data_IF_366711517231
#
_entry.id   IF_366711517231
#
_cell.length_a   1.000
_cell.length_b   1.000
_cell.length_c   1.000
_cell.angle_alpha   90.00
_cell.angle_beta   90.00
_cell.angle_gamma   90.00
#
_symmetry.space_group_name_H-M   'P 1'
#
loop_
_entity.id
_entity.type
_entity.pdbx_description
1 polymer ?
#
# COMPACT_ATOMS: atom_id res chain seq x y z
N UNK A 1 -7.88 -21.00 7.65
CA UNK A 1 -7.07 -20.09 7.48
C UNK A 1 -8.23 -18.77 7.26
N UNK A 2 -8.20 -18.06 8.53
CA UNK A 2 -9.25 -17.03 8.23
C UNK A 2 -9.03 -15.87 7.30
N UNK A 3 -9.59 -15.17 6.86
CA UNK A 3 -9.72 -13.93 6.00
C UNK A 3 -9.90 -12.65 6.47
N UNK A 4 -9.57 -12.53 7.97
CA UNK A 4 -9.93 -11.80 9.08
C UNK A 4 -8.60 -10.66 9.05
N UNK A 5 -7.90 -10.39 8.54
CA UNK A 5 -6.71 -9.45 8.49
C UNK A 5 -7.03 -8.21 7.47
N UNK A 6 -8.12 -8.20 6.39
CA UNK A 6 -8.27 -6.82 6.11
C UNK A 6 -9.12 -5.82 5.95
N UNK A 7 -9.64 -6.19 7.83
CA UNK A 7 -10.48 -4.95 8.03
C UNK A 7 -9.73 -4.33 8.93
N UNK A 8 -8.61 -4.23 9.04
CA UNK A 8 -7.58 -2.74 9.89
C UNK A 8 -7.31 -1.60 8.55
N UNK A 9 -8.37 -1.37 7.92
CA UNK A 9 -8.69 -0.45 7.33
C UNK A 9 -8.25 1.09 8.03
N UNK A 10 -8.30 1.52 9.07
CA UNK A 10 -7.94 2.46 10.14
C UNK A 10 -6.74 3.20 10.79
N UNK A 11 -6.05 1.91 10.06
CA UNK A 11 -4.26 2.25 10.35
C UNK A 11 -3.96 3.41 10.07
N UNK A 12 -3.41 4.90 10.74
CA UNK A 12 -2.98 6.28 10.44
C UNK A 12 -1.54 5.78 9.28
N UNK A 13 -1.76 6.47 8.07
CA UNK A 13 -0.73 6.17 7.25
C UNK A 13 0.81 6.62 7.81
N UNK A 14 1.97 5.59 7.20
CA UNK A 14 3.31 5.75 8.01
C UNK A 14 3.82 6.93 7.26
N UNK A 15 3.68 8.40 8.07
CA UNK A 15 4.52 9.51 7.50
C UNK A 15 6.21 9.05 7.98
N UNK A 16 6.99 9.51 7.03
CA UNK A 16 8.57 9.14 8.34
C UNK A 16 9.00 10.45 7.93
N UNK A 17 9.98 11.21 9.28
CA UNK A 17 10.77 12.26 9.31
C UNK A 17 11.76 12.15 9.24
N UNK A 18 13.07 12.67 8.73
CA UNK A 18 14.27 13.27 9.53
C UNK A 18 14.36 14.33 9.60
N UNK A 19 14.95 14.69 10.72
CA UNK A 19 15.07 16.44 11.25
C UNK A 19 16.75 16.25 11.50
N UNK A 20 17.78 17.50 11.01
CA UNK A 20 18.76 17.73 11.40
C UNK A 20 18.98 19.39 11.63
N UNK A 21 20.02 19.64 12.85
CA UNK A 21 20.07 21.01 13.41
C UNK A 21 21.31 21.35 13.26
N UNK A 22 22.03 21.91 12.26
CA UNK A 22 23.59 22.59 12.49
C UNK A 22 23.62 24.19 12.41
N UNK A 23 24.00 24.86 12.94
CA UNK A 23 25.26 25.79 12.91
C UNK A 23 23.59 26.90 12.80
N UNK A 24 22.99 26.56 13.15
CA UNK A 24 21.11 27.86 13.16
C UNK A 24 21.32 27.50 11.77
N UNK A 25 21.05 26.34 10.93
CA UNK A 25 20.04 25.77 9.88
C UNK A 25 19.63 24.36 10.31
N UNK A 26 18.16 24.53 9.82
CA UNK A 26 17.20 23.50 9.94
C UNK A 26 16.73 22.64 8.85
N UNK A 27 17.27 21.51 8.77
CA UNK A 27 17.22 20.59 7.53
C UNK A 27 16.11 19.34 7.56
N UNK A 28 15.23 19.23 7.07
CA UNK A 28 14.33 18.00 7.01
C UNK A 28 13.89 17.51 5.90
N UNK A 29 14.08 16.15 5.84
CA UNK A 29 13.24 15.64 4.98
C UNK A 29 12.20 14.50 5.25
N UNK A 30 11.27 14.14 4.39
CA UNK A 30 9.92 13.82 4.73
C UNK A 30 9.48 13.05 3.74
N UNK A 31 9.59 11.87 4.17
CA UNK A 31 8.86 10.85 3.18
C UNK A 31 7.07 10.03 3.47
N UNK A 32 6.56 10.44 2.76
CA UNK A 32 4.69 9.73 2.40
C UNK A 32 5.03 8.06 1.58
N UNK A 33 4.91 7.36 2.07
CA UNK A 33 4.58 6.01 0.70
C UNK A 33 3.40 5.86 0.41
N UNK A 34 2.52 6.79 0.61
CA UNK A 34 1.18 6.91 -0.32
C UNK A 34 1.34 8.15 -1.37
N UNK A 35 2.14 8.94 -1.57
CA UNK A 35 2.59 9.52 -2.29
C UNK A 35 3.63 9.20 -3.24
N UNK A 36 4.44 8.28 -2.45
CA UNK A 36 5.83 7.94 -2.98
C UNK A 36 6.67 9.41 -3.15
N UNK A 37 6.58 10.70 -2.72
CA UNK A 37 7.14 11.83 -2.64
C UNK A 37 8.10 12.06 -1.61
N UNK A 38 9.20 12.54 -2.04
CA UNK A 38 9.96 12.96 -0.76
C UNK A 38 10.12 14.37 -0.82
N UNK A 39 9.79 15.27 0.41
CA UNK A 39 9.12 16.54 0.34
C UNK A 39 11.07 16.59 1.19
N UNK A 40 11.45 17.64 1.38
CA UNK A 40 12.46 18.34 1.81
C UNK A 40 12.26 19.81 2.39
N UNK A 41 12.98 20.61 2.54
CA UNK A 41 12.12 21.56 3.75
C UNK A 41 13.92 22.23 4.44
N UNK A 42 14.28 23.39 4.44
CA UNK A 42 15.41 24.19 4.95
C UNK A 42 14.83 25.57 5.37
N UNK A 43 15.44 25.78 6.93
CA UNK A 43 14.67 27.05 7.41
C UNK A 43 15.96 27.92 8.60
N UNK A 44 16.32 29.06 8.29
CA UNK A 44 17.21 29.45 9.29
C UNK A 44 16.38 29.54 10.56
N UNK A 45 17.33 28.95 11.80
CA UNK A 45 16.46 29.43 13.65
C UNK A 45 17.85 29.52 14.09
N UNK A 46 17.09 29.79 14.82
CA UNK A 46 17.77 30.72 16.66
C UNK A 46 17.28 29.55 17.39
N UNK A 47 18.28 29.83 18.70
CA UNK A 47 18.00 28.90 20.12
C UNK A 47 16.49 29.35 20.22
N UNK A 48 16.24 30.27 20.20
CA UNK A 48 14.86 31.26 20.82
C UNK A 48 13.62 30.87 19.62
N UNK A 49 13.83 30.58 18.72
CA UNK A 49 12.81 30.00 17.77
C UNK A 49 13.04 28.66 17.41
N UNK A 50 13.78 27.74 17.66
CA UNK A 50 14.06 26.47 17.26
C UNK A 50 12.87 25.42 17.60
N UNK A 51 12.80 25.48 19.14
CA UNK A 51 11.00 24.77 19.24
C UNK A 51 10.15 24.82 18.70
N UNK A 52 9.63 26.36 18.59
CA UNK A 52 8.31 26.77 17.53
C UNK A 52 8.62 26.31 16.05
N UNK A 53 9.79 26.32 15.81
CA UNK A 53 9.57 25.65 14.06
C UNK A 53 9.41 24.84 14.13
N UNK A 54 10.23 23.76 15.40
CA UNK A 54 10.50 21.70 15.35
C UNK A 54 8.88 21.77 15.39
N UNK A 55 8.28 22.25 16.03
CA UNK A 55 6.53 21.94 16.62
C UNK A 55 5.56 22.34 15.60
N UNK A 56 6.10 23.59 14.56
CA UNK A 56 5.26 23.94 13.17
C UNK A 56 5.66 22.44 12.01
N UNK A 57 7.12 21.89 12.20
CA UNK A 57 7.05 21.01 10.97
C UNK A 57 6.24 20.13 11.27
N UNK A 58 6.29 19.71 13.33
CA UNK A 58 5.71 18.01 13.18
C UNK A 58 4.25 18.39 12.94
N UNK A 59 3.55 19.38 13.56
CA UNK A 59 2.16 19.53 13.13
C UNK A 59 2.03 19.60 11.67
N UNK A 60 2.57 20.43 10.76
CA UNK A 60 2.28 20.37 9.50
C UNK A 60 2.46 19.36 8.90
N UNK A 61 3.19 18.47 9.05
CA UNK A 61 3.43 17.01 8.29
C UNK A 61 2.63 15.34 9.16
N UNK A 62 2.68 15.83 10.19
CA UNK A 62 1.81 14.95 11.09
C UNK A 62 2.86 13.42 11.47
N UNK A 63 4.08 13.43 11.38
CA UNK A 63 4.91 12.29 11.17
C UNK A 63 4.54 11.11 12.19
N UNK A 64 4.90 9.74 11.86
CA UNK A 64 4.03 8.97 12.28
C UNK A 64 5.89 8.73 13.00
N UNK A 65 6.72 8.65 12.61
CA UNK A 65 8.44 8.29 13.25
C UNK A 65 9.35 9.24 12.39
N UNK A 66 10.36 10.11 13.94
CA UNK A 66 11.15 11.26 13.48
C UNK A 66 12.38 10.46 13.62
N UNK A 67 13.49 10.48 12.36
CA UNK A 67 14.39 10.27 12.45
C UNK A 67 15.54 11.26 13.09
N UNK A 68 16.22 11.13 14.03
CA UNK A 68 16.82 12.78 14.23
C UNK A 68 18.50 12.00 14.39
N UNK A 69 19.24 13.35 14.75
CA UNK A 69 20.97 12.69 14.96
C UNK A 69 20.90 12.63 15.87
N UNK A 70 22.01 11.36 17.04
CA UNK A 70 22.31 11.61 18.63
C UNK A 70 22.56 12.81 19.17
N UNK A 71 23.59 13.62 18.16
CA UNK A 71 24.24 14.91 19.08
C UNK A 71 23.34 15.90 19.33
N UNK A 72 21.98 15.57 18.43
CA UNK A 72 20.88 16.50 18.07
C UNK A 72 19.70 16.28 19.49
N UNK A 73 19.90 15.00 19.51
CA UNK A 73 18.78 14.19 19.95
C UNK A 73 18.11 14.69 21.44
N UNK A 74 18.85 15.05 22.68
CA UNK A 74 18.33 16.22 23.70
C UNK A 74 17.83 17.45 23.37
N UNK A 75 18.02 17.99 21.82
CA UNK A 75 17.15 19.10 21.71
C UNK A 75 15.68 18.79 21.23
N UNK A 76 15.03 17.55 21.31
CA UNK A 76 14.19 17.13 20.64
C UNK A 76 13.17 16.05 21.51
N UNK A 77 13.68 16.40 22.75
CA UNK A 77 12.94 15.84 24.20
C UNK A 77 11.19 15.49 23.77
N UNK A 78 10.77 14.43 24.19
CA UNK A 78 9.25 14.48 24.30
C UNK A 78 8.60 13.97 22.61
N UNK A 79 9.88 14.15 21.17
CA UNK A 79 9.45 13.41 20.41
C UNK A 79 9.51 12.04 20.12
N UNK A 80 8.84 11.22 19.39
CA UNK A 80 8.70 9.79 19.13
C UNK A 80 9.73 9.74 17.93
N UNK A 81 11.14 9.76 18.36
CA UNK A 81 12.51 9.61 17.65
C UNK A 81 12.90 8.93 17.88
N UNK A 82 14.14 8.12 16.54
CA UNK A 82 14.29 7.34 15.86
C UNK A 82 15.57 8.17 16.47
N UNK A 83 16.90 7.35 17.25
CA UNK A 83 18.39 7.83 16.91
C UNK A 83 19.27 7.09 16.34
N UNK A 84 19.83 8.07 15.29
CA UNK A 84 21.06 7.62 14.15
C UNK A 84 22.14 8.32 14.38
N UNK A 85 23.20 7.86 14.43
CA UNK A 85 24.51 8.88 14.43
C UNK A 85 25.10 9.06 13.12
N UNK A 86 24.60 8.38 12.13
CA UNK A 86 25.03 8.44 10.81
C UNK A 86 24.18 9.98 9.75
N UNK A 87 24.77 10.87 10.39
CA UNK A 87 24.45 12.34 9.44
C UNK A 87 25.70 13.21 8.91
N UNK A 88 26.23 12.28 8.49
CA UNK A 88 27.67 12.51 7.89
C UNK A 88 27.27 13.03 6.20
N UNK A 89 27.70 14.35 5.66
CA UNK A 89 27.24 14.73 4.60
C UNK A 89 27.82 13.59 3.24
N UNK A 90 28.96 13.09 3.25
CA UNK A 90 29.30 11.99 2.36
C UNK A 90 28.94 11.16 2.28
N UNK A 91 28.72 10.22 3.76
CA UNK A 91 27.30 9.50 3.75
C UNK A 91 25.40 9.68 2.69
N UNK A 92 25.24 10.83 3.61
CA UNK A 92 24.22 11.22 3.18
C UNK A 92 24.14 11.73 1.43
N UNK A 93 25.00 12.21 0.85
CA UNK A 93 25.29 12.30 -0.68
C UNK A 93 25.19 10.47 -0.95
N UNK A 94 26.26 9.97 -0.26
CA UNK A 94 26.21 8.39 -0.85
C UNK A 94 25.14 7.66 -1.12
N UNK A 95 24.16 7.88 -0.36
CA UNK A 95 22.78 7.16 -0.25
C UNK A 95 21.63 8.06 -1.16
N UNK A 96 21.86 9.32 -1.11
CA UNK A 96 20.79 10.19 -2.30
C UNK A 96 21.49 10.01 -3.90
N UNK A 97 22.67 9.39 -4.19
CA UNK A 97 23.23 8.95 -5.10
C UNK A 97 22.67 7.54 -5.74
N UNK A 98 21.93 6.31 -4.74
CA UNK A 98 21.48 5.53 -4.88
C UNK A 98 19.97 5.88 -5.43
N UNK A 99 19.47 6.55 -5.32
CA UNK A 99 18.26 6.78 -6.02
C UNK A 99 17.87 7.10 -7.47
N UNK A 100 16.63 6.77 -7.26
CA UNK A 100 16.08 6.47 -9.18
C UNK A 100 14.85 7.61 -8.48
N UNK A 101 14.76 8.95 -9.49
CA UNK A 101 13.71 9.88 -9.56
C UNK A 101 12.93 9.85 -10.95
N UNK A 102 11.95 9.73 -10.99
CA UNK A 102 10.71 9.95 -12.39
C UNK A 102 10.09 11.11 -12.09
N UNK A 103 11.16 12.15 -12.48
CA UNK A 103 10.66 13.45 -13.00
C UNK A 103 10.12 13.98 -13.56
N UNK A 104 10.26 13.47 -14.72
CA UNK A 104 9.59 13.75 -16.43
C UNK A 104 7.94 13.46 -17.17
N UNK A 105 7.80 12.34 -16.37
CA UNK A 105 6.50 11.73 -16.93
C UNK A 105 7.16 11.15 -18.16
N UNK A 106 8.19 10.97 -18.88
CA UNK A 106 8.79 10.10 -20.12
C UNK A 106 7.97 8.58 -19.58
N UNK A 107 7.88 7.78 -19.95
CA UNK A 107 8.42 6.47 -19.76
C UNK A 107 9.52 5.75 -19.53
N UNK A 108 10.11 6.32 -19.72
CA UNK A 108 12.00 5.74 -19.57
C UNK A 108 12.61 6.08 -18.37
N UNK A 109 12.21 5.49 -17.26
CA UNK A 109 13.55 4.92 -16.25
C UNK A 109 14.91 5.46 -16.42
N UNK A 110 15.61 6.46 -16.40
CA UNK A 110 16.67 6.46 -16.69
C UNK A 110 17.37 5.18 -15.44
N UNK A 111 17.94 4.01 -16.18
CA UNK A 111 18.54 3.36 -15.86
C UNK A 111 19.85 4.57 -14.64
N UNK A 112 19.54 4.93 -14.14
CA UNK A 112 21.17 5.78 -13.33
C UNK A 112 22.16 5.21 -12.54
N UNK A 113 22.00 3.71 -12.86
CA UNK A 113 22.90 2.57 -13.06
C UNK A 113 24.23 2.55 -14.25
N UNK A 114 23.69 2.97 -15.27
CA UNK A 114 24.11 2.90 -16.02
C UNK A 114 24.70 4.28 -17.09
N UNK A 115 24.38 5.20 -16.01
CA UNK A 115 24.77 6.65 -16.65
C UNK A 115 26.23 6.91 -15.75
N UNK A 116 27.60 7.53 -16.71
CA UNK A 116 28.42 8.09 -16.42
C UNK A 116 28.31 8.85 -14.40
N UNK A 117 29.42 8.59 -14.03
CA UNK A 117 28.89 9.42 -12.35
C UNK A 117 28.66 11.37 -12.32
N UNK A 118 29.37 11.60 -13.85
CA UNK A 118 29.08 13.35 -13.71
C UNK A 118 27.81 13.67 -14.33
N UNK A 119 26.63 12.75 -15.26
CA UNK A 119 25.62 13.11 -15.46
C UNK A 119 24.53 12.76 -14.12
N UNK A 120 24.61 11.75 -13.07
CA UNK A 120 24.07 10.98 -12.16
C UNK A 120 24.13 12.46 -11.27
N UNK A 121 24.98 12.75 -11.62
CA UNK A 121 25.56 13.80 -10.29
C UNK A 121 24.64 15.33 -11.03
N UNK A 122 25.01 15.44 -11.81
CA UNK A 122 24.27 16.87 -13.05
C UNK A 122 22.41 16.63 -12.34
N UNK A 123 22.05 15.45 -12.84
CA UNK A 123 20.38 15.43 -12.23
C UNK A 123 19.92 15.06 -10.86
N UNK A 124 20.34 14.80 -10.27
CA UNK A 124 20.57 15.03 -8.37
C UNK A 124 20.60 16.28 -8.31
N UNK A 125 21.63 16.94 -8.78
CA UNK A 125 21.84 18.28 -8.67
C UNK A 125 20.69 19.39 -9.13
N UNK A 126 19.59 18.90 -10.09
CA UNK A 126 18.52 19.66 -10.65
C UNK A 126 17.22 19.43 -9.32
N UNK A 127 16.91 18.34 -8.11
CA UNK A 127 16.74 17.72 -7.93
C UNK A 127 16.65 18.42 -6.20
N UNK A 128 17.87 18.52 -5.10
CA UNK A 128 18.24 18.31 -5.00
C UNK A 128 20.00 19.65 -4.19
N UNK A 129 19.29 20.72 -3.73
CA UNK A 129 20.02 21.86 -3.15
C UNK A 129 21.19 21.42 -2.32
N UNK A 130 22.72 20.66 -3.19
CA UNK A 130 23.32 20.15 -2.17
C UNK A 130 24.45 21.49 -1.41
N UNK A 131 24.19 22.79 -2.07
CA UNK A 131 24.39 23.65 -1.00
C UNK A 131 23.99 23.64 0.62
N UNK A 132 22.74 23.15 0.53
CA UNK A 132 22.01 22.91 2.09
C UNK A 132 22.47 22.01 2.72
N UNK A 133 23.22 21.72 3.03
CA UNK A 133 24.19 20.91 4.20
C UNK A 133 23.13 19.78 4.92
N UNK A 134 22.35 20.43 5.90
CA UNK A 134 21.42 20.21 6.61
C UNK A 134 20.42 19.46 5.86
N UNK A 135 19.78 19.69 5.30
CA UNK A 135 18.48 19.59 4.21
C UNK A 135 19.23 18.01 3.75
N UNK A 136 20.58 17.72 3.01
CA UNK A 136 21.18 16.41 2.50
C UNK A 136 21.40 15.81 3.91
N UNK A 137 21.63 16.15 4.78
CA UNK A 137 22.22 15.41 5.80
C UNK A 137 20.85 14.81 6.63
N UNK A 138 19.58 15.33 6.96
CA UNK A 138 18.68 14.77 6.63
C UNK A 138 17.76 13.95 6.03
N UNK A 139 17.94 14.19 4.67
CA UNK A 139 17.29 13.37 3.83
C UNK A 139 18.03 11.65 3.84
N UNK A 140 19.40 12.08 3.73
CA UNK A 140 20.57 10.57 3.78
C UNK A 140 20.23 9.94 4.89
N UNK A 141 19.66 10.15 5.76
CA UNK A 141 19.85 10.07 7.23
C UNK A 141 17.93 9.12 7.20
N UNK A 142 17.18 9.57 6.59
CA UNK A 142 15.84 9.03 6.04
C UNK A 142 16.18 7.70 5.18
N UNK A 143 16.87 8.06 4.17
CA UNK A 143 17.03 7.13 2.84
C UNK A 143 17.60 6.06 3.45
N UNK A 144 19.01 5.93 4.29
CA UNK A 144 19.21 5.20 5.12
C UNK A 144 17.84 4.62 6.01
N UNK A 145 17.52 4.93 7.03
CA UNK A 145 16.74 4.28 7.73
C UNK A 145 15.37 3.53 7.27
N UNK A 146 14.93 4.09 6.27
CA UNK A 146 13.78 3.47 5.16
C UNK A 146 14.63 2.36 4.38
N UNK A 147 15.49 2.73 4.15
CA UNK A 147 16.49 1.45 3.60
C UNK A 147 16.95 0.23 4.21
N UNK A 148 17.12 0.59 5.60
CA UNK A 148 17.26 -0.11 6.68
C UNK A 148 16.58 -1.23 7.25
N UNK A 149 15.18 -0.57 7.49
CA UNK A 149 13.57 -1.28 7.92
C UNK A 149 13.13 -1.91 6.57
N UNK A 150 13.83 -1.96 5.53
CA UNK A 150 13.01 -2.35 4.39
C UNK A 150 11.87 -2.03 4.08
N UNK A 151 11.21 -0.50 4.38
CA UNK A 151 10.34 0.40 4.15
C UNK A 151 10.34 0.41 2.86
N UNK A 152 10.93 0.63 2.44
CA UNK A 152 11.16 1.15 0.88
C UNK A 152 12.38 0.24 -0.35
N UNK A 153 12.46 -0.50 0.27
CA UNK A 153 14.00 -1.73 -0.88
C UNK A 153 12.98 -2.91 -0.18
N UNK A 154 12.77 -3.31 -1.58
CA UNK A 154 12.16 -4.90 -1.85
C UNK A 154 13.61 -5.65 -1.49
N UNK A 155 12.99 -7.20 -1.94
CA UNK A 155 13.96 -8.61 -1.60
C UNK A 155 15.17 -8.44 -2.56
N UNK A 156 15.42 -7.69 -3.56
CA UNK A 156 16.73 -7.85 -4.02
C UNK A 156 17.47 -6.47 -3.68
N UNK A 157 18.37 -6.23 -3.36
CA UNK A 157 19.26 -4.93 -2.85
C UNK A 157 19.98 -4.13 -4.12
N UNK A 158 19.39 -5.10 -5.35
CA UNK A 158 20.23 -4.16 -6.56
C UNK A 158 19.42 -3.44 -7.13
N UNK A 159 17.96 -3.16 -6.92
CA UNK A 159 16.92 -1.63 -7.45
C UNK A 159 17.25 -0.95 -6.58
N UNK A 160 17.29 0.45 -7.33
CA UNK A 160 17.56 1.68 -6.56
C UNK A 160 15.91 1.68 -5.46
N UNK A 161 15.89 2.71 -5.18
CA UNK A 161 15.03 3.71 -4.06
C UNK A 161 14.11 4.28 -5.19
N UNK A 162 13.19 4.17 -5.80
CA UNK A 162 12.23 5.25 -6.42
C UNK A 162 11.32 6.53 -5.77
N UNK A 163 11.74 7.51 -5.78
CA UNK A 163 10.50 8.34 -5.75
C UNK A 163 10.18 9.19 -7.23
N UNK A 164 8.54 9.95 -6.96
CA UNK A 164 8.05 10.37 -7.47
C UNK A 164 8.44 11.36 -8.19
N UNK A 165 8.78 12.43 -7.24
CA UNK A 165 9.41 13.67 -7.16
C UNK A 165 9.76 14.29 -6.01
N UNK A 166 10.97 14.85 -6.06
CA UNK A 166 11.44 16.11 -5.18
C UNK A 166 11.17 17.03 -5.28
N UNK A 167 10.34 16.99 -4.02
CA UNK A 167 9.69 18.41 -4.02
C UNK A 167 10.10 19.66 -2.43
N UNK A 168 10.55 20.42 -2.73
CA UNK A 168 11.59 21.18 -2.15
C UNK A 168 10.39 22.58 -1.29
N UNK A 169 10.05 22.55 -0.15
CA UNK A 169 9.13 23.11 0.20
C UNK A 169 9.87 24.37 1.38
N UNK A 170 9.05 24.90 1.25
CA UNK A 170 9.42 26.60 1.91
C UNK A 170 8.05 26.56 2.93
N UNK A 171 8.47 26.97 3.98
CA UNK A 171 7.62 27.54 5.49
C UNK A 171 6.72 28.68 4.58
N UNK A 172 7.45 29.08 3.99
CA UNK A 172 6.16 30.71 3.42
C UNK A 172 5.38 30.09 2.30
N UNK A 173 5.32 29.26 1.67
CA UNK A 173 4.49 28.73 1.04
C UNK A 173 3.00 28.19 1.45
N UNK A 174 3.51 27.83 2.77
CA UNK A 174 1.93 27.33 3.16
C UNK A 174 1.61 28.33 4.68
N UNK A 175 0.29 28.26 5.23
CA UNK A 175 0.26 28.91 6.44
C UNK A 175 0.66 28.04 7.25
N UNK A 176 1.59 28.86 8.19
CA UNK A 176 1.78 28.70 9.60
C UNK A 176 1.00 28.71 10.59
N UNK A 177 0.01 27.60 11.11
CA UNK A 177 -0.91 26.94 12.74
C UNK A 177 -0.13 26.30 13.33
N UNK A 178 -0.56 26.71 14.90
CA UNK A 178 -0.20 25.90 15.69
C UNK A 178 -1.03 24.67 16.04
N UNK A 179 0.04 24.07 17.04
CA UNK A 179 -1.59 23.27 17.49
C UNK A 179 -2.60 23.29 18.10
N UNK A 180 -2.35 24.34 19.19
CA UNK A 180 -3.31 24.78 19.87
C UNK A 180 -4.71 25.56 18.91
N UNK A 181 -4.33 26.54 18.01
CA UNK A 181 -4.88 26.80 16.94
C UNK A 181 -5.81 25.94 15.93
N UNK A 182 -4.56 24.96 15.85
CA UNK A 182 -5.96 23.51 15.19
C UNK A 182 -7.12 23.05 16.23
N UNK A 183 -6.30 22.71 17.71
CA UNK A 183 -7.69 22.54 18.58
C UNK A 183 -8.71 23.14 18.42
N UNK A 184 -8.29 24.74 19.01
CA UNK A 184 -8.95 25.70 18.99
C UNK A 184 -10.56 25.99 17.61
N UNK A 185 -10.22 25.46 16.89
CA UNK A 185 -10.91 25.51 15.44
C UNK A 185 -11.21 24.26 15.38
N UNK A 186 -10.93 23.35 16.25
CA UNK A 186 -11.09 21.80 16.21
C UNK A 186 -11.44 21.31 14.50
N UNK A 187 -9.99 21.52 14.20
CA UNK A 187 -9.77 21.21 12.62
C UNK A 187 -9.51 19.66 12.76
N UNK A 188 -9.08 18.67 13.28
CA UNK A 188 -9.26 17.93 13.92
C UNK A 188 -9.32 17.49 15.27
N UNK A 189 -10.02 16.16 15.89
CA UNK A 189 -10.41 15.94 16.73
C UNK A 189 -10.24 14.67 17.14
N UNK A 190 -9.30 13.81 17.79
CA UNK A 190 -9.12 12.20 17.91
C UNK A 190 -10.04 12.13 19.46
N UNK A 191 -11.40 11.38 18.61
CA UNK A 191 -12.31 10.75 20.13
C UNK A 191 -11.98 9.22 20.60
N UNK A 192 -11.08 9.36 21.64
CA UNK A 192 -10.47 8.19 22.99
C UNK A 192 -11.65 7.36 22.72
N UNK A 193 -11.81 5.83 22.30
CA UNK A 193 -12.70 5.01 22.88
C UNK A 193 -12.51 5.35 24.84
N UNK A 194 -13.64 5.34 25.23
CA UNK A 194 -14.05 5.15 26.53
C UNK A 194 -13.40 4.12 27.74
N UNK A 195 -13.52 2.98 27.08
CA UNK A 195 -12.99 1.47 27.27
C UNK A 195 -11.44 1.20 27.28
N UNK A 196 -10.26 1.59 28.33
CA UNK A 196 -8.94 0.85 27.90
C UNK A 196 -8.30 -0.41 27.95
N UNK A 197 -9.68 -1.17 28.04
CA UNK A 197 -10.03 -3.13 28.21
C UNK A 197 -10.04 -3.09 26.54
N UNK A 198 -10.24 -2.50 25.67
CA UNK A 198 -10.16 -2.88 24.04
C UNK A 198 -9.17 -2.77 23.26
N UNK A 199 -7.72 -2.93 23.39
CA UNK A 199 -7.18 -3.21 22.60
C UNK A 199 -6.45 -1.35 22.32
N UNK A 200 -5.51 -1.72 21.65
CA UNK A 200 -4.69 -0.11 20.89
C UNK A 200 -5.55 0.07 19.74
N UNK A 201 -6.40 0.71 20.09
CA UNK A 201 -7.49 1.08 18.82
C UNK A 201 -6.85 2.76 18.66
N UNK A 202 -6.57 2.94 17.34
CA UNK A 202 -6.49 4.40 17.02
C UNK A 202 -7.73 5.24 17.29
N UNK A 203 -7.12 6.57 17.63
CA UNK A 203 -8.32 7.15 18.00
C UNK A 203 -9.20 7.41 16.71
N UNK A 204 -10.38 7.70 16.89
CA UNK A 204 -11.10 7.84 15.72
C UNK A 204 -11.37 9.80 15.70
N UNK A 205 -11.79 9.91 14.57
CA UNK A 205 -12.18 11.02 14.09
C UNK A 205 -13.65 11.69 14.71
N UNK A 206 -13.65 12.54 15.84
CA UNK A 206 -14.47 12.95 16.67
C UNK A 206 -15.23 14.38 16.04
N UNK A 207 -15.79 15.09 16.04
CA UNK A 207 -16.76 16.38 15.93
C UNK A 207 -15.77 17.55 15.46
N UNK A 208 -15.19 17.43 14.07
CA UNK A 208 -14.51 18.31 13.65
C UNK A 208 -14.42 18.61 12.21
N UNK A 209 -13.79 19.70 11.94
CA UNK A 209 -13.80 20.67 10.30
C UNK A 209 -13.79 19.27 9.45
N UNK A 210 -12.58 18.45 9.93
CA UNK A 210 -11.95 17.38 8.83
C UNK A 210 -13.45 16.51 8.83
N UNK A 211 -14.28 15.83 9.43
CA UNK A 211 -15.21 14.86 9.81
C UNK A 211 -16.17 15.45 9.09
N UNK A 212 -16.62 16.95 9.06
CA UNK A 212 -17.45 17.42 8.39
C UNK A 212 -17.03 17.98 6.87
N UNK A 213 -15.93 17.95 6.44
CA UNK A 213 -16.27 17.93 5.06
C UNK A 213 -15.40 16.39 4.13
N UNK A 214 -14.46 16.00 4.94
CA UNK A 214 -14.36 14.68 4.68
C UNK A 214 -15.22 13.82 4.04
N UNK A 215 -16.15 13.99 3.00
CA UNK A 215 -16.29 12.67 2.04
C UNK A 215 -15.69 12.44 0.83
N UNK A 216 -14.44 12.28 1.39
CA UNK A 216 -13.55 11.46 0.11
C UNK A 216 -14.06 9.62 -0.11
N UNK A 217 -13.92 9.37 -1.38
CA UNK A 217 -14.38 7.95 -1.21
C UNK A 217 -12.80 7.04 -1.02
N UNK A 218 -11.90 7.84 -1.20
CA UNK A 218 -10.49 6.49 -1.02
C UNK A 218 -9.78 6.84 -0.20
N UNK A 219 -8.53 6.45 0.44
CA UNK A 219 -7.30 6.68 1.33
C UNK A 219 -6.89 7.69 1.42
N UNK A 220 -6.63 7.42 -0.20
CA UNK A 220 -5.76 8.48 -0.80
C UNK A 220 -6.11 10.22 -0.72
N UNK A 221 -7.28 9.92 -1.01
CA UNK A 221 -8.42 11.46 -1.34
C UNK A 221 -8.46 11.78 0.28
N UNK A 222 -8.52 10.89 1.23
CA UNK A 222 -8.64 10.96 2.81
C UNK A 222 -7.41 12.08 3.26
N UNK A 223 -6.04 11.44 3.30
CA UNK A 223 -5.11 11.58 3.43
C UNK A 223 -4.67 12.76 2.35
N UNK A 224 -5.12 13.29 1.08
CA UNK A 224 -4.54 14.55 0.79
C UNK A 224 -5.21 15.62 1.63
N UNK A 225 -7.02 15.84 1.38
CA UNK A 225 -7.51 16.31 1.90
C UNK A 225 -7.25 16.26 3.43
N UNK A 226 -6.86 15.65 4.31
CA UNK A 226 -5.99 16.29 5.54
C UNK A 226 -4.92 16.82 5.24
N UNK A 227 -3.89 16.47 4.59
CA UNK A 227 -2.85 17.33 4.34
C UNK A 227 -3.01 18.91 3.84
N UNK A 228 -4.50 18.73 2.94
CA UNK A 228 -4.72 20.08 2.61
C UNK A 228 -4.94 21.05 3.61
N UNK A 229 -6.10 20.66 5.16
CA UNK A 229 -6.31 21.58 5.93
C UNK A 229 -5.18 21.83 6.81
N UNK A 230 -3.86 20.62 7.28
CA UNK A 230 -3.01 20.67 7.65
C UNK A 230 -2.19 21.86 7.01
N UNK A 231 -1.64 22.24 5.41
CA UNK A 231 -0.70 22.86 4.95
C UNK A 231 -1.95 23.84 3.95
N UNK A 232 -2.46 24.80 4.55
CA UNK A 232 -3.19 25.78 3.83
C UNK A 232 -2.28 26.26 3.02
N UNK A 233 -3.00 26.38 1.70
CA UNK A 233 -1.66 27.13 0.88
C UNK A 233 -1.96 29.12 1.14
N UNK A 234 -0.89 29.70 0.96
CA UNK A 234 -0.77 31.11 0.75
C UNK A 234 -0.70 31.63 -0.53
N UNK A 235 -0.16 30.64 -1.71
CA UNK A 235 -0.08 31.59 -2.98
C UNK A 235 -1.29 31.70 -3.83
N UNK A 236 -1.74 32.47 -4.52
CA UNK A 236 -3.83 32.83 -4.77
C UNK A 236 -3.34 32.01 -5.82
N UNK A 237 -2.24 32.09 -6.81
CA UNK A 237 -2.46 30.85 -8.42
C UNK A 237 -3.01 29.82 -8.15
N UNK A 238 -2.61 28.88 -6.97
CA UNK A 238 -2.74 27.13 -6.28
C UNK A 238 -3.83 27.33 -6.31
N UNK A 239 -4.33 28.46 -5.08
CA UNK A 239 -5.54 28.85 -4.61
C UNK A 239 -6.82 28.71 -5.77
N UNK A 240 -6.44 29.74 -6.89
CA UNK A 240 -7.81 29.57 -7.90
C UNK A 240 -7.73 28.45 -8.64
N UNK A 241 -6.16 27.83 -9.27
CA UNK A 241 -6.49 26.52 -9.78
C UNK A 241 -7.34 25.44 -9.51
N UNK A 242 -7.33 25.24 -7.37
CA UNK A 242 -8.38 24.34 -6.88
C UNK A 242 -9.88 24.97 -6.91
N UNK A 243 -10.00 26.27 -6.88
CA UNK A 243 -11.48 26.58 -6.54
C UNK A 243 -11.83 26.56 -8.38
N UNK A 244 -10.93 26.84 -9.29
CA UNK A 244 -11.42 26.82 -10.44
C UNK A 244 -11.94 25.23 -11.46
N UNK A 245 -11.42 24.07 -10.41
CA UNK A 245 -11.92 22.79 -10.79
C UNK A 245 -13.20 22.55 -9.66
N UNK A 246 -13.15 23.04 -8.53
CA UNK A 246 -14.57 23.09 -8.12
C UNK A 246 -15.62 23.38 -8.65
N UNK A 247 -15.20 25.08 -8.89
CA UNK A 247 -16.45 25.35 -10.31
C UNK A 247 -17.09 25.20 -11.23
N UNK A 248 -16.11 24.17 -12.05
CA UNK A 248 -16.14 23.44 -13.07
C UNK A 248 -17.31 22.00 -12.55
N UNK A 249 -16.91 21.59 -11.53
CA UNK A 249 -17.61 20.72 -11.36
C UNK A 249 -19.25 20.97 -10.77
N UNK A 250 -19.37 21.85 -9.89
CA UNK A 250 -20.46 22.39 -9.88
C UNK A 250 -21.57 23.22 -10.73
N UNK A 251 -21.30 23.83 -11.17
CA UNK A 251 -21.49 24.77 -12.65
C UNK A 251 -21.96 23.54 -13.74
N UNK A 252 -20.80 22.53 -14.26
CA UNK A 252 -21.35 21.92 -15.47
C UNK A 252 -21.42 20.61 -15.04
N UNK A 253 -20.65 19.76 -14.45
CA UNK A 253 -21.12 18.59 -14.07
C UNK A 253 -22.43 18.59 -13.71
N UNK A 254 -23.05 17.65 -14.71
CA UNK A 254 -24.00 16.81 -14.87
C UNK A 254 -24.68 15.68 -13.38
N UNK A 255 -25.48 15.81 -12.87
CA UNK A 255 -25.46 14.76 -11.72
C UNK A 255 -24.91 13.41 -12.10
N UNK A 256 -25.51 12.71 -13.56
CA UNK A 256 -25.30 11.38 -14.17
C UNK A 256 -23.49 11.70 -14.06
N UNK A 257 -22.99 12.16 -14.55
CA UNK A 257 -21.65 12.21 -14.73
C UNK A 257 -21.25 12.47 -13.71
N UNK A 258 -21.28 13.05 -12.26
CA UNK A 258 -20.89 12.90 -10.97
C UNK A 258 -20.84 11.87 -10.32
N UNK A 259 -22.13 10.97 -10.15
CA UNK A 259 -22.25 10.03 -10.19
C UNK A 259 -21.56 8.56 -10.80
N UNK A 260 -20.85 8.42 -12.12
CA UNK A 260 -20.55 8.10 -12.29
C UNK A 260 -18.93 7.84 -11.96
N UNK A 261 -18.40 9.47 -11.89
CA UNK A 261 -16.88 9.61 -11.19
C UNK A 261 -17.09 9.23 -10.05
N UNK A 262 -18.03 9.12 -8.85
CA UNK A 262 -18.11 8.37 -7.61
C UNK A 262 -17.95 7.01 -7.61
N UNK A 263 -19.15 6.39 -8.48
CA UNK A 263 -18.58 4.67 -8.76
C UNK A 263 -17.29 4.62 -9.03
N UNK A 264 -16.41 5.13 -10.21
CA UNK A 264 -15.44 4.65 -10.64
C UNK A 264 -14.51 4.91 -9.33
N UNK A 265 -14.70 6.16 -8.56
CA UNK A 265 -13.47 6.54 -7.18
C UNK A 265 -13.85 5.67 -6.46
N UNK A 266 -15.01 5.11 -5.99
CA UNK A 266 -15.05 3.90 -4.73
C UNK A 266 -15.04 2.72 -5.26
N UNK A 267 -14.08 2.31 -6.17
CA UNK A 267 -13.43 1.04 -6.72
C UNK A 267 -12.01 1.19 -6.40
N UNK A 268 -11.81 2.56 -6.61
CA UNK A 268 -9.87 2.80 -6.21
C UNK A 268 -9.68 2.67 -4.89
N UNK A 269 -9.37 1.13 -4.31
CA UNK A 269 -9.37 0.58 -2.98
C UNK A 269 -7.51 1.13 -2.69
N UNK A 270 -7.26 0.78 -1.49
CA UNK A 270 -5.61 1.00 -0.87
C UNK A 270 -4.32 0.49 -2.05
N UNK A 271 -4.72 0.86 -3.30
CA UNK A 271 -3.50 0.46 -4.10
C UNK A 271 -2.34 0.33 -3.55
N UNK A 272 -1.81 1.19 -3.20
CA UNK A 272 -0.04 1.55 -2.48
C UNK A 272 -0.03 0.17 -1.85
N UNK A 273 -0.59 -0.30 -0.82
CA UNK A 273 -0.91 -1.70 -0.26
C UNK A 273 -0.47 -2.86 -1.21
N UNK A 274 -1.07 -2.77 -1.68
CA UNK A 274 -1.03 -4.07 -2.45
C UNK A 274 -0.01 -3.96 -3.60
N UNK A 275 0.28 -2.69 -4.28
CA UNK A 275 1.49 -2.23 -4.57
C UNK A 275 2.82 -3.07 -4.70
N UNK A 276 2.90 -2.39 -2.91
CA UNK A 276 3.91 -2.50 -2.28
C UNK A 276 4.45 -4.48 -1.52
N UNK A 277 3.27 -4.86 -1.89
CA UNK A 277 2.83 -6.43 -1.59
C UNK A 277 3.70 -7.43 -2.77
N UNK A 278 2.77 -6.71 -4.20
CA UNK A 278 3.48 -7.37 -5.42
C UNK A 278 4.72 -6.95 -5.28
N UNK A 279 5.41 -5.61 -4.85
CA UNK A 279 6.73 -5.59 -5.16
C UNK A 279 7.32 -6.66 -4.41
N UNK A 280 7.13 -6.93 -3.27
CA UNK A 280 7.48 -7.86 -1.95
C UNK A 280 7.70 -9.27 -2.52
N UNK A 281 7.15 -9.49 -3.77
CA UNK A 281 6.39 -11.00 -4.22
C UNK A 281 5.68 -11.71 -2.87
N UNK A 282 4.70 -10.92 -2.56
CA UNK A 282 3.83 -11.58 -1.36
C UNK A 282 2.65 -11.02 -1.54
N UNK A 283 2.25 -10.53 -2.37
CA UNK A 283 1.09 -10.16 -3.23
C UNK A 283 -0.03 -11.79 -2.72
N UNK A 284 -1.44 -11.26 -2.38
CA UNK A 284 -2.54 -12.31 -2.84
C UNK A 284 -3.31 -11.89 -4.05
N UNK A 285 -3.77 -12.69 -4.30
CA UNK A 285 -5.11 -12.85 -5.54
C UNK A 285 -5.76 -11.67 -5.61
N UNK A 286 -6.17 -11.07 -4.11
CA UNK A 286 -7.29 -9.93 -3.73
C UNK A 286 -6.38 -8.76 -4.35
N UNK A 287 -4.49 -8.91 -4.02
CA UNK A 287 -4.02 -7.55 -4.18
C UNK A 287 -3.96 -7.45 -5.66
N UNK A 288 -3.56 -8.58 -6.68
CA UNK A 288 -3.80 -8.16 -7.77
C UNK A 288 -4.62 -8.01 -8.30
N UNK A 289 -5.86 -8.41 -7.91
CA UNK A 289 -7.86 -7.96 -8.29
C UNK A 289 -7.95 -6.43 -8.05
N UNK A 290 -7.33 -5.77 -6.66
CA UNK A 290 -7.64 -4.64 -6.33
C UNK A 290 -6.84 -3.56 -7.21
N UNK A 291 -5.58 -4.18 -7.67
CA UNK A 291 -4.69 -3.23 -8.35
C UNK A 291 -5.63 -3.17 -10.01
N UNK A 292 -5.69 -4.33 -10.68
CA UNK A 292 -6.60 -3.55 -11.66
C UNK A 292 -7.96 -3.13 -11.69
N UNK A 293 -8.73 -3.57 -10.78
CA UNK A 293 -10.04 -2.87 -10.15
C UNK A 293 -9.61 -1.08 -10.52
N UNK A 294 -8.81 -1.08 -9.64
CA UNK A 294 -7.90 0.52 -9.76
C UNK A 294 -7.49 0.64 -11.12
N UNK A 295 -6.96 0.21 -11.46
CA UNK A 295 -6.51 0.50 -13.37
C UNK A 295 -8.06 0.53 -13.55
N UNK A 296 -8.67 -0.12 -13.81
CA UNK A 296 -9.95 0.36 -14.80
C UNK A 296 -10.42 0.88 -14.80
N UNK A 297 -10.64 1.14 -13.46
CA UNK A 297 -11.56 2.15 -12.55
C UNK A 297 -10.82 4.13 -12.88
N UNK A 298 -9.46 3.96 -12.94
CA UNK A 298 -8.70 5.28 -13.18
C UNK A 298 -8.51 5.21 -15.11
N UNK A 299 -8.43 4.13 -15.87
CA UNK A 299 -8.92 4.67 -16.82
C UNK A 299 -10.33 5.30 -17.60
N UNK A 300 -11.21 4.45 -16.72
CA UNK A 300 -12.46 5.04 -17.20
C UNK A 300 -12.47 6.01 -16.33
N UNK A 301 -12.49 6.79 -15.48
CA UNK A 301 -12.20 8.42 -15.00
C UNK A 301 -11.53 8.89 -16.15
N UNK A 302 -9.95 8.91 -16.61
CA UNK A 302 -9.70 9.68 -17.45
C UNK A 302 -10.44 9.43 -19.31
N UNK A 303 -10.99 8.77 -19.37
CA UNK A 303 -11.96 8.67 -20.46
C UNK A 303 -13.07 9.45 -20.11
N UNK A 304 -14.06 9.65 -19.12
CA UNK A 304 -14.72 10.59 -19.05
C UNK A 304 -14.41 12.21 -19.02
N UNK A 305 -13.51 12.37 -18.28
CA UNK A 305 -12.88 13.66 -18.28
C UNK A 305 -12.15 13.84 -19.55
N UNK A 306 -11.60 13.03 -20.45
CA UNK A 306 -11.07 13.61 -21.85
C UNK A 306 -12.42 13.44 -22.87
N UNK A 307 -13.63 12.53 -22.49
CA UNK A 307 -14.67 13.07 -23.47
C UNK A 307 -15.38 14.76 -23.47
N UNK A 308 -15.29 15.12 -21.83
CA UNK A 308 -15.43 16.23 -21.79
C UNK A 308 -14.75 17.52 -21.40
N UNK A 309 -13.74 17.31 -22.49
CA UNK A 309 -12.44 17.89 -22.82
C UNK A 309 -12.99 19.62 -22.95
N UNK A 310 -14.05 19.68 -23.38
CA UNK A 310 -14.81 21.35 -23.24
C UNK A 310 -14.40 22.10 -21.95
N UNK A 311 -14.48 21.39 -20.85
CA UNK A 311 -14.31 21.52 -19.37
C UNK A 311 -13.48 21.31 -19.04
N UNK A 312 -12.79 20.55 -19.00
CA UNK A 312 -10.76 20.06 -18.59
C UNK A 312 -10.14 20.10 -19.30
N UNK A 313 -10.00 20.10 -20.51
CA UNK A 313 -8.98 20.07 -21.38
C UNK A 313 -7.94 21.55 -20.89
N UNK A 314 -8.54 22.19 -19.99
CA UNK A 314 -7.65 23.27 -19.59
C UNK A 314 -6.42 23.30 -18.66
N UNK A 315 -7.01 22.06 -17.60
CA UNK A 315 -6.75 21.87 -16.71
C UNK A 315 -4.92 21.17 -16.60
N UNK A 316 -3.78 21.19 -15.77
CA UNK A 316 -2.61 20.97 -15.83
C UNK A 316 -3.06 18.98 -15.81
N UNK A 317 -4.14 19.02 -14.64
CA UNK A 317 -3.73 17.07 -14.63
C UNK A 317 -4.20 16.41 -15.26
N UNK A 318 -5.46 17.04 -16.32
CA UNK A 318 -5.68 16.69 -17.93
C UNK A 318 -4.62 16.32 -19.22
N UNK A 319 -3.49 17.38 -18.94
CA UNK A 319 -2.77 16.66 -19.57
C UNK A 319 -1.41 15.80 -19.19
N UNK A 320 -1.70 15.39 -17.90
CA UNK A 320 -0.53 14.57 -17.03
C UNK A 320 -1.27 13.22 -17.89
N UNK A 321 -2.41 13.16 -17.63
CA UNK A 321 -3.86 12.03 -18.33
C UNK A 321 -3.18 11.40 -19.54
N UNK A 322 -2.01 12.01 -19.89
CA UNK A 322 -2.09 11.20 -21.31
C UNK A 322 -1.01 9.89 -21.50
N UNK A 323 -0.89 8.88 -22.11
CA UNK A 323 -0.07 7.99 -22.35
C UNK A 323 -0.57 6.92 -21.41
N UNK A 324 -1.70 6.04 -21.49
CA UNK A 324 -1.81 5.09 -20.38
C UNK A 324 -2.11 3.56 -21.02
N UNK A 325 -1.01 3.68 -22.16
CA UNK A 325 -0.97 2.51 -22.91
C UNK A 325 -0.54 1.57 -21.90
N UNK A 326 0.71 1.25 -21.34
CA UNK A 326 1.03 0.59 -20.34
C UNK A 326 0.41 0.33 -18.94
N UNK A 327 -1.05 1.17 -18.55
CA UNK A 327 -1.76 0.54 -17.71
C UNK A 327 -2.87 -0.40 -18.50
N UNK A 328 -3.04 0.08 -19.52
CA UNK A 328 -4.14 -1.32 -20.25
C UNK A 328 -3.32 -2.18 -20.50
N UNK A 329 -1.98 -1.87 -21.08
CA UNK A 329 -1.25 -3.31 -21.16
C UNK A 329 -1.15 -4.33 -19.59
N UNK A 330 -0.69 -4.09 -18.83
CA UNK A 330 -1.10 -4.97 -17.07
C UNK A 330 -2.22 -5.21 -17.36
N UNK A 331 -3.41 -4.60 -17.12
CA UNK A 331 -4.95 -5.15 -17.04
C UNK A 331 -5.06 -6.35 -18.29
N UNK A 332 -4.59 -6.06 -19.64
CA UNK A 332 -4.50 -7.06 -20.87
C UNK A 332 -4.03 -8.69 -20.19
N UNK A 333 -2.54 -8.20 -20.11
CA UNK A 333 -1.98 -9.20 -19.46
C UNK A 333 -2.46 -10.13 -17.90
N UNK A 334 -2.94 -8.80 -16.96
CA UNK A 334 -3.12 -9.56 -15.52
C UNK A 334 -4.39 -10.32 -16.23
N UNK A 335 -5.59 -10.26 -17.01
CA UNK A 335 -6.79 -10.63 -17.30
C UNK A 335 -6.48 -11.83 -18.52
N UNK A 336 -5.24 -12.16 -18.94
CA UNK A 336 -5.35 -13.37 -19.56
C UNK A 336 -4.46 -14.55 -18.98
N UNK A 337 -4.12 -14.15 -17.91
CA UNK A 337 -3.19 -14.79 -16.74
C UNK A 337 -4.39 -15.86 -15.87
N UNK A 338 -4.82 -14.62 -15.25
CA UNK A 338 -5.25 -15.08 -14.15
C UNK A 338 -7.12 -14.67 -14.45
N UNK A 339 -8.08 -15.97 -13.76
CA UNK A 339 -9.17 -15.52 -14.13
C UNK A 339 -9.52 -15.36 -12.27
N UNK A 340 -10.27 -13.92 -12.30
CA UNK A 340 -10.63 -13.61 -10.77
C UNK A 340 -11.79 -13.41 -10.54
N UNK A 341 -12.53 -14.21 -11.10
CA UNK A 341 -14.04 -14.63 -10.50
C UNK A 341 -13.56 -15.87 -10.18
N UNK A 342 -13.27 -17.18 -11.07
CA UNK A 342 -13.01 -18.38 -10.11
C UNK A 342 -11.96 -18.26 -9.12
N UNK A 343 -10.86 -17.25 -8.97
CA UNK A 343 -9.93 -16.87 -7.99
C UNK A 343 -10.46 -16.02 -6.76
N UNK A 344 -11.70 -15.28 -6.71
CA UNK A 344 -12.28 -14.90 -5.82
C UNK A 344 -13.07 -16.09 -4.66
N UNK A 345 -13.57 -16.48 -5.70
CA UNK A 345 -14.76 -18.14 -5.10
C UNK A 345 -13.83 -19.20 -4.65
N UNK A 346 -12.28 -19.49 -4.98
CA UNK A 346 -11.56 -20.55 -4.53
C UNK A 346 -10.41 -20.01 -3.29
N UNK A 347 -10.57 -18.39 -3.09
CA UNK A 347 -9.99 -17.44 -2.53
C UNK A 347 -8.61 -17.68 -2.45
N UNK A 348 -8.01 -17.99 -3.68
CA UNK A 348 -6.43 -18.24 -4.17
C UNK A 348 -6.36 -18.44 -5.58
N UNK A 349 -4.99 -17.95 -6.41
CA UNK A 349 -5.08 -17.41 -7.08
C UNK A 349 -5.54 -19.14 -8.41
N UNK A 350 -6.17 -18.52 -9.14
CA UNK A 350 -6.87 -19.20 -10.53
C UNK A 350 -6.31 -18.82 -11.38
N UNK A 351 -5.15 -19.80 -12.46
CA UNK A 351 -5.12 -19.42 -13.59
C UNK A 351 -5.85 -20.13 -15.15
N UNK A 352 -5.81 -18.96 -15.55
CA UNK A 352 -6.51 -19.50 -16.98
C UNK A 352 -6.19 -20.63 -17.72
N UNK A 353 -7.16 -21.36 -18.16
CA UNK A 353 -6.58 -22.22 -19.11
C UNK A 353 -6.33 -21.59 -20.19
N UNK A 354 -4.87 -22.48 -21.02
CA UNK A 354 -4.22 -22.31 -22.14
C UNK A 354 -3.06 -21.37 -21.52
N UNK A 355 -2.68 -20.77 -20.62
CA UNK A 355 -1.77 -20.25 -19.82
C UNK A 355 -0.61 -21.07 -19.74
N UNK A 356 -0.91 -22.21 -18.77
CA UNK A 356 0.62 -23.63 -18.96
C UNK A 356 -0.48 -24.61 -19.28
N UNK A 357 -0.16 -25.48 -20.26
CA UNK A 357 -0.35 -26.93 -20.52
C UNK A 357 -0.26 -27.74 -19.50
N UNK A 358 0.72 -27.86 -19.00
CA UNK A 358 1.23 -28.38 -17.44
C UNK A 358 0.40 -28.31 -16.12
N UNK A 359 0.20 -27.07 -16.50
CA UNK A 359 -1.03 -26.83 -15.06
C UNK A 359 -2.37 -27.41 -15.41
N UNK A 360 -2.91 -27.25 -16.98
CA UNK A 360 -4.17 -27.63 -17.08
C UNK A 360 -4.29 -29.08 -17.14
N UNK A 361 -3.66 -30.29 -17.31
CA UNK A 361 -3.61 -30.62 -17.62
C UNK A 361 -3.53 -32.04 -15.68
N UNK A 362 -2.59 -30.97 -14.62
CA UNK A 362 -2.51 -31.12 -13.72
C UNK A 362 -4.47 -30.94 -12.81
N UNK A 363 -4.57 -29.67 -13.33
CA UNK A 363 -6.28 -29.33 -12.89
C UNK A 363 -7.10 -30.67 -13.49
N UNK A 364 -6.33 -30.82 -14.54
CA UNK A 364 -7.83 -31.97 -15.00
C UNK A 364 -7.51 -33.40 -14.63
N UNK A 365 -6.40 -33.71 -13.76
CA UNK A 365 -6.11 -34.87 -12.90
C UNK A 365 -6.88 -34.85 -11.36
N UNK A 366 -6.49 -33.46 -11.29
CA UNK A 366 -7.41 -33.12 -9.88
C UNK A 366 -9.32 -32.99 -10.00
N UNK A 367 -9.66 -32.61 -11.25
CA UNK A 367 -10.84 -32.84 -11.58
C UNK A 367 -11.32 -34.31 -11.16
N UNK A 368 -10.15 -35.34 -12.06
CA UNK A 368 -10.61 -36.63 -11.78
C UNK A 368 -10.54 -37.15 -10.75
N UNK A 369 -9.47 -36.74 -9.59
CA UNK A 369 -9.48 -36.98 -8.00
C UNK A 369 -10.47 -36.47 -7.21
N UNK A 370 -11.21 -35.61 -7.43
CA UNK A 370 -12.36 -34.73 -6.94
C UNK A 370 -13.73 -36.23 -6.99
N UNK A 371 -13.49 -36.50 -8.48
CA UNK A 371 -14.60 -37.27 -8.57
C UNK A 371 -14.84 -38.44 -7.57
N UNK A 372 -13.22 -39.20 -7.97
CA UNK A 372 -12.63 -39.97 -6.80
C UNK A 372 -13.44 -40.14 -5.69
N UNK A 373 -12.88 -38.59 -4.82
CA UNK A 373 -13.22 -38.64 -3.62
C UNK A 373 -14.51 -38.10 -2.91
N UNK A 374 -15.38 -37.95 -4.34
CA UNK A 374 -17.11 -37.59 -4.01
C UNK A 374 -17.88 -39.16 -3.93
N UNK A 375 -17.11 -40.25 -4.99
CA UNK A 375 -17.35 -41.39 -4.90
C UNK A 375 -16.71 -41.95 -3.26
N UNK A 376 -15.94 -41.88 -2.30
CA UNK A 376 -15.25 -42.17 -1.51
C UNK A 376 -16.29 -41.91 -0.33
N UNK A 377 -16.56 -40.62 -0.22
CA UNK A 377 -17.55 -40.20 0.37
C UNK A 377 -18.83 -40.48 0.54
N UNK A 378 -19.33 -40.83 -0.34
CA UNK A 378 -20.96 -41.86 -0.21
C UNK A 378 -20.68 -42.82 -0.03
N UNK A 379 -19.38 -43.49 -0.02
CA UNK A 379 -19.27 -45.03 0.22
C UNK A 379 -18.92 -44.86 1.64
N UNK A 380 -18.58 -44.38 1.94
CA UNK A 380 -17.90 -43.98 3.91
C UNK A 380 -19.17 -43.08 4.45
N UNK A 381 -20.07 -42.70 3.86
CA UNK A 381 -21.71 -42.24 4.37
C UNK A 381 -22.37 -43.49 4.68
N UNK A 382 -22.26 -44.21 3.64
CA UNK A 382 -23.19 -45.81 3.72
C UNK A 382 -22.55 -46.92 4.82
N UNK A 383 -21.08 -46.61 4.61
CA UNK A 383 -20.49 -47.90 5.48
C UNK A 383 -20.78 -47.30 7.37
N UNK A 384 -21.05 -45.75 7.40
CA UNK A 384 -21.19 -45.13 8.42
C UNK A 384 -22.24 -44.61 8.71
N UNK A 385 -23.60 -44.55 8.70
CA UNK A 385 -24.70 -43.69 8.43
C UNK A 385 -25.22 -43.07 10.48
N UNK A 386 -24.36 -43.04 10.74
CA UNK A 386 -24.52 -42.70 12.22
C UNK A 386 -23.91 -40.72 12.31
N UNK A 387 -23.02 -40.65 10.99
CA UNK A 387 -22.12 -39.86 10.95
C UNK A 387 -22.82 -38.73 10.05
N UNK A 388 -23.31 -37.60 10.23
CA UNK A 388 -24.16 -36.73 9.59
C UNK A 388 -23.40 -36.12 8.28
N UNK A 389 -22.34 -36.01 8.32
CA UNK A 389 -21.65 -35.01 7.62
C UNK A 389 -19.88 -35.99 7.81
N UNK A 390 -19.61 -36.44 6.33
CA UNK A 390 -18.32 -36.65 6.17
C UNK A 390 -18.12 -35.88 4.04
N UNK A 391 -16.89 -35.69 4.67
CA UNK A 391 -16.19 -34.91 3.46
C UNK A 391 -14.48 -35.25 3.55
N UNK A 392 -14.09 -35.16 2.21
CA UNK A 392 -12.68 -35.77 1.97
C UNK A 392 -11.91 -34.27 1.28
N UNK A 393 -11.08 -33.59 1.71
CA UNK A 393 -10.28 -32.58 1.74
C UNK A 393 -8.57 -33.11 1.43
N UNK A 394 -8.21 -32.40 0.41
CA UNK A 394 -6.70 -32.46 0.64
C UNK A 394 -6.34 -31.52 1.62
N UNK A 395 -4.86 -31.54 2.50
CA UNK A 395 -4.23 -30.62 2.84
C UNK A 395 -2.91 -30.15 2.71
N UNK A 396 -2.10 -29.50 2.28
CA UNK A 396 -1.25 -29.14 2.01
C UNK A 396 0.46 -30.18 3.05
N UNK A 397 -0.23 -29.82 4.46
CA UNK A 397 0.86 -29.65 5.12
C UNK A 397 0.16 -31.59 6.22
N UNK A 398 -0.77 -32.05 5.63
CA UNK A 398 -1.39 -33.47 5.75
C UNK A 398 -1.95 -34.53 5.41
N UNK A 399 -1.77 -33.84 3.59
CA UNK A 399 -2.51 -35.01 3.09
C UNK A 399 -4.09 -35.27 2.90
N UNK A 400 -4.31 -36.19 2.24
CA UNK A 400 -6.18 -36.15 2.26
C UNK A 400 -6.38 -36.52 3.68
N UNK A 401 -7.65 -35.93 3.79
CA UNK A 401 -8.05 -36.26 5.48
C UNK A 401 -9.64 -36.03 5.27
N UNK A 402 -9.92 -37.38 6.02
CA UNK A 402 -11.83 -37.32 6.60
C UNK A 402 -12.32 -36.24 7.28
N UNK A 403 -13.24 -35.08 7.05
CA UNK A 403 -14.14 -34.21 7.79
C UNK A 403 -14.90 -34.93 8.06
N UNK A 404 -14.94 -34.44 10.02
CA UNK A 404 -16.49 -35.29 10.10
C UNK A 404 -16.80 -34.37 11.71
N UNK A 405 -18.19 -34.07 11.67
CA UNK A 405 -18.40 -33.00 12.94
C UNK A 405 -17.58 -33.13 14.23
N UNK A 406 -17.44 -32.64 15.05
CA UNK A 406 -16.63 -32.71 16.38
C UNK A 406 -17.59 -33.15 17.90
N UNK A 407 -18.98 -33.74 17.46
CA UNK A 407 -20.08 -34.17 18.09
C UNK A 407 -20.44 -35.66 17.80
N UNK A 408 -19.30 -36.19 16.76
CA UNK A 408 -19.93 -37.15 16.32
C UNK A 408 -19.10 -37.97 16.75
N UNK A 409 -19.35 -39.51 17.15
CA UNK A 409 -18.54 -40.59 17.40
C UNK A 409 -17.68 -41.42 16.03
N UNK A 410 -16.95 -41.16 16.04
CA UNK A 410 -16.00 -42.01 14.99
C UNK A 410 -15.15 -43.29 14.61
N UNK A 411 -15.19 -43.74 13.79
CA UNK A 411 -14.99 -45.48 14.19
C UNK A 411 -13.46 -45.62 14.47
N UNK A 412 -13.36 -46.54 15.04
CA UNK A 412 -12.15 -46.82 15.90
C UNK A 412 -10.98 -47.34 14.45
N UNK A 413 -11.27 -47.11 13.28
CA UNK A 413 -10.16 -47.23 12.20
C UNK A 413 -9.72 -45.61 11.25
N UNK A 414 -10.62 -44.28 12.30
CA UNK A 414 -10.08 -43.29 11.59
C UNK A 414 -9.03 -43.09 13.44
N UNK A 415 -7.38 -42.47 12.36
CA UNK A 415 -6.70 -41.87 13.11
C UNK A 415 -6.72 -40.37 13.30
N UNK A 416 -7.00 -39.35 14.39
CA UNK A 416 -7.23 -38.58 14.70
C UNK A 416 -5.68 -37.52 14.32
N UNK A 417 -6.18 -36.65 13.01
CA UNK A 417 -5.32 -35.23 13.08
C UNK A 417 -4.97 -33.69 14.02
N UNK A 418 -5.38 -33.17 13.39
CA UNK A 418 -6.42 -32.21 14.36
C UNK A 418 -7.96 -31.94 14.16
N UNK A 419 -8.20 -30.70 15.21
CA UNK A 419 -9.39 -30.09 14.45
C UNK A 419 -9.47 -28.27 14.19
N UNK A 420 -10.30 -28.10 13.66
CA UNK A 420 -10.40 -26.84 13.16
C UNK A 420 -11.93 -26.09 12.92
N UNK A 421 -12.42 -25.54 14.42
CA UNK A 421 -13.53 -25.47 14.54
C UNK A 421 -14.26 -26.10 15.06
N UNK A 422 -15.40 -26.22 14.25
CA UNK A 422 -16.37 -27.33 14.68
C UNK A 422 -16.35 -28.78 13.74
N UNK A 423 -14.95 -28.94 13.08
CA UNK A 423 -15.02 -30.20 12.30
C UNK A 423 -13.74 -30.75 12.57
N UNK A 424 -13.84 -31.84 12.74
CA UNK A 424 -12.33 -32.78 13.36
C UNK A 424 -11.71 -33.78 12.16
N UNK A 425 -10.74 -33.59 12.00
CA UNK A 425 -9.81 -34.46 10.63
C UNK A 425 -9.55 -35.44 10.92
N UNK A 426 -9.44 -36.45 10.04
CA UNK A 426 -8.93 -37.84 10.49
C UNK A 426 -8.48 -38.54 9.34
N UNK A 427 -7.76 -39.58 9.52
CA UNK A 427 -6.90 -40.55 8.38
C UNK A 427 -7.09 -41.78 8.30
N UNK A 428 -7.43 -42.71 7.34
CA UNK A 428 -7.70 -43.62 7.11
C UNK A 428 -6.56 -44.64 6.47
N UNK A 429 -7.19 -46.04 6.23
CA UNK A 429 -6.43 -46.69 4.92
C UNK A 429 -6.58 -46.17 3.96
N UNK A 430 -7.63 -45.69 3.31
CA UNK A 430 -7.67 -45.15 1.89
C UNK A 430 -7.10 -43.73 1.81
N UNK A 431 -7.21 -43.19 2.94
CA UNK A 431 -6.32 -41.62 2.98
C UNK A 431 -4.94 -41.66 2.39
N UNK A 432 -4.16 -42.67 3.15
CA UNK A 432 -3.09 -43.04 2.93
C UNK A 432 -2.26 -43.61 1.58
N UNK A 433 -3.45 -44.41 1.23
CA UNK A 433 -3.47 -45.00 -0.69
C UNK A 433 -3.78 -43.61 -1.41
N UNK A 434 -4.50 -42.95 -1.19
CA UNK A 434 -4.48 -41.36 -1.78
C UNK A 434 -3.23 -40.72 -1.89
N UNK A 435 -3.09 -40.63 -0.91
CA UNK A 435 -1.40 -39.47 -0.34
C UNK A 435 -0.37 -40.30 -1.55
N UNK A 436 -0.04 -41.80 -1.30
CA UNK A 436 0.97 -42.25 -2.11
C UNK A 436 0.67 -42.03 -3.51
N UNK A 437 -0.56 -41.97 -4.17
CA UNK A 437 -0.92 -41.97 -5.69
C UNK A 437 -1.24 -40.65 -6.45
N UNK A 438 -1.74 -39.29 -5.67
CA UNK A 438 -2.50 -38.68 -5.83
C UNK A 438 -1.81 -36.94 -5.44
N UNK A 439 -1.07 -37.48 -3.98
CA UNK A 439 -0.56 -35.99 -3.26
C UNK A 439 0.66 -35.32 -4.42
N UNK A 440 1.12 -35.97 -5.13
CA UNK A 440 2.12 -35.04 -6.42
C UNK A 440 1.15 -34.58 -7.26
N UNK A 441 0.06 -34.41 -7.37
CA UNK A 441 -0.64 -33.57 -8.45
C UNK A 441 -0.95 -32.29 -7.74
N UNK A 442 -1.59 -32.29 -6.39
CA UNK A 442 -1.45 -31.27 -5.58
C UNK A 442 -0.38 -30.56 -5.64
N UNK A 443 0.52 -30.41 -5.46
CA UNK A 443 1.87 -30.43 -4.96
C UNK A 443 2.83 -29.66 -6.33
N UNK A 444 2.33 -30.52 -7.83
CA UNK A 444 2.95 -29.80 -8.73
C UNK A 444 1.78 -29.01 -9.02
N UNK A 445 0.46 -28.72 -8.68
CA UNK A 445 -0.48 -27.58 -9.16
C UNK A 445 0.09 -26.36 -8.52
N UNK A 446 0.82 -26.35 -7.33
CA UNK A 446 1.15 -25.63 -5.92
C UNK A 446 2.08 -24.92 -6.72
N UNK A 447 3.36 -25.79 -7.04
CA UNK A 447 4.59 -25.36 -7.93
C UNK A 447 4.39 -24.88 -9.09
N UNK A 448 3.66 -25.55 -10.05
CA UNK A 448 3.49 -24.68 -11.27
C UNK A 448 2.73 -23.37 -11.13
N UNK A 449 1.49 -23.41 -10.31
CA UNK A 449 1.13 -22.06 -10.04
C UNK A 449 2.03 -21.01 -9.26
N UNK A 450 3.06 -21.13 -8.63
CA UNK A 450 4.17 -19.99 -8.02
C UNK A 450 5.11 -19.44 -9.30
N UNK A 451 5.53 -20.85 -9.99
CA UNK A 451 6.19 -20.65 -10.84
C UNK A 451 5.54 -19.37 -12.17
N UNK A 452 4.50 -19.76 -12.59
CA UNK A 452 3.87 -18.21 -13.31
C UNK A 452 3.65 -17.37 -12.75
#
# INVERSE_FOLDING_TARGET
MTGKDYDNEDKRDHVYMSIYVDKGCLGVGVFDPLTTKLKTLSARVTLANLSRSLEVVKTQFDPTSIVVCASNYAKYDGFASIRDDNFTYDAACAEIMKLGINADGEDAWHDLSELPEKYKYHYMHHHFKFDDRQTIQAVGALLKYLSSEKIIKPIDDLLPIFFQAVENYSLSDIMLIDSDTFKALDIFTPDYHPSPLQGDNAPKEGVSINALLDHTLTKCGKSMLRGWMMQPLTNIQSINARHDIVQVLKENGTEDFVDRLFNYLKAIKDVARSFLRIKKMSASYMDVIVLDEAIISFLAITQEMLTEYTLFGNFAFVKQMTNLSMLETITKLTNSVIDKEESKFKMDYAIRCGVSRELDQANLKKEGIEKLLSQMERDLRKKHPYIDKIDMHYKTLYGFAIACPKACEVPKSFEFLFDEGAVCFYKDLHCYVLDKNYEQVYDAIIHLQNGI
#
